data_IF_564442247187
#
_entry.id   IF_564442247187
#
_cell.length_a   1.000
_cell.length_b   1.000
_cell.length_c   1.000
_cell.angle_alpha   90.00
_cell.angle_beta   90.00
_cell.angle_gamma   90.00
#
_symmetry.space_group_name_H-M   'P 1'
#
loop_
_entity.id
_entity.type
_entity.pdbx_description
1 polymer ?
#
# COMPACT_ATOMS: atom_id res chain seq x y z
N UNK A 1 11.77 3.75 14.92
CA UNK A 1 10.87 4.63 13.94
C UNK A 1 11.40 6.29 13.82
N UNK A 2 10.79 6.58 15.02
CA UNK A 2 10.77 8.25 15.61
C UNK A 2 11.89 8.78 14.38
N UNK A 3 13.26 8.24 14.80
CA UNK A 3 14.18 8.91 13.82
C UNK A 3 14.39 9.18 12.66
N UNK A 4 13.30 8.36 11.78
CA UNK A 4 13.32 7.65 10.38
C UNK A 4 12.67 8.45 9.84
N UNK A 5 11.21 8.74 10.49
CA UNK A 5 10.12 10.08 10.26
C UNK A 5 11.06 11.27 10.50
N UNK A 6 11.17 11.61 11.46
CA UNK A 6 11.98 12.52 11.82
C UNK A 6 12.92 13.33 10.21
N UNK A 7 13.65 12.52 10.07
CA UNK A 7 14.50 13.01 8.76
C UNK A 7 13.98 13.01 7.47
N UNK A 8 12.72 12.33 7.05
CA UNK A 8 11.28 12.19 5.98
C UNK A 8 10.52 13.56 6.70
N UNK A 9 10.43 13.91 7.75
CA UNK A 9 9.63 15.51 8.25
C UNK A 9 10.53 16.28 7.77
N UNK A 10 11.63 16.34 8.45
CA UNK A 10 12.64 17.17 8.28
C UNK A 10 13.18 17.78 6.80
N UNK A 11 13.25 16.77 5.80
CA UNK A 11 13.36 17.09 4.71
C UNK A 11 12.00 17.53 3.87
N UNK A 12 11.06 17.02 4.07
CA UNK A 12 9.67 17.52 3.10
C UNK A 12 9.68 18.56 3.73
N UNK A 13 9.64 19.10 5.42
CA UNK A 13 9.38 20.58 5.47
C UNK A 13 10.40 21.31 4.49
N UNK A 14 11.84 21.50 4.52
CA UNK A 14 12.32 22.21 3.79
C UNK A 14 11.91 22.17 2.34
N UNK A 15 11.88 21.31 1.45
CA UNK A 15 11.53 20.88 0.26
C UNK A 15 10.19 21.03 -0.51
N UNK A 16 8.98 20.31 0.26
CA UNK A 16 7.61 20.46 0.12
C UNK A 16 6.75 20.16 1.31
N UNK A 17 6.82 21.37 2.24
CA UNK A 17 5.75 21.76 3.03
C UNK A 17 4.52 20.98 3.37
N UNK A 18 4.03 21.86 2.13
CA UNK A 18 2.98 21.38 1.50
C UNK A 18 2.34 19.61 1.89
N UNK A 19 3.47 19.06 1.27
CA UNK A 19 3.59 17.52 1.39
C UNK A 19 3.14 17.13 2.92
N UNK A 20 4.02 17.79 3.89
CA UNK A 20 4.48 17.19 5.21
C UNK A 20 2.69 17.77 5.76
N UNK A 21 1.78 18.60 5.41
CA UNK A 21 0.53 19.02 6.05
C UNK A 21 -0.94 17.82 5.80
N UNK A 22 0.11 16.72 5.05
CA UNK A 22 -0.60 15.52 4.19
C UNK A 22 -0.88 14.56 5.43
N UNK A 23 0.63 14.84 6.20
CA UNK A 23 0.64 13.32 6.86
C UNK A 23 -0.48 13.54 8.35
N UNK A 24 -1.13 12.65 8.91
CA UNK A 24 -2.24 12.28 9.42
C UNK A 24 -1.58 11.91 10.82
N UNK A 25 -2.15 12.99 12.03
CA UNK A 25 -1.99 12.49 13.07
C UNK A 25 -1.57 10.89 13.58
N UNK A 26 -0.84 10.46 14.59
CA UNK A 26 -0.40 9.47 14.64
C UNK A 26 -1.73 8.44 15.01
N UNK A 27 -1.71 6.99 15.33
CA UNK A 27 -3.30 6.69 15.71
C UNK A 27 -3.08 6.71 17.28
N UNK A 28 -4.01 6.38 17.92
CA UNK A 28 -3.72 5.65 19.07
C UNK A 28 -3.51 4.07 18.94
N UNK A 29 -3.41 3.23 20.49
CA UNK A 29 -3.24 1.91 20.36
C UNK A 29 -4.53 0.95 20.28
N UNK A 30 -5.40 1.98 20.75
CA UNK A 30 -6.70 0.98 21.00
C UNK A 30 -7.57 0.71 19.52
N UNK A 31 -6.74 2.33 18.51
CA UNK A 31 -7.10 2.15 16.72
C UNK A 31 -6.38 0.69 16.40
N UNK A 32 -5.11 0.85 16.66
CA UNK A 32 -3.94 -0.18 16.00
C UNK A 32 -4.68 -1.26 16.49
N UNK A 33 -4.99 -2.06 17.83
CA UNK A 33 -5.46 -3.00 18.34
C UNK A 33 -7.09 -3.53 17.76
N UNK A 34 -7.99 -2.20 17.10
CA UNK A 34 -9.53 -2.28 16.49
C UNK A 34 -9.04 -2.82 15.51
N UNK A 35 -7.96 -2.37 14.28
CA UNK A 35 -7.87 -2.63 13.19
C UNK A 35 -7.29 -4.31 13.14
N UNK A 36 -6.21 -4.42 14.16
CA UNK A 36 -5.52 -5.48 14.01
C UNK A 36 -6.85 -6.80 14.44
N UNK A 37 -7.85 -6.68 15.34
CA UNK A 37 -8.87 -7.30 14.92
C UNK A 37 -9.98 -7.38 14.35
N UNK A 38 -10.69 -6.49 13.41
CA UNK A 38 -10.69 -6.68 12.22
C UNK A 38 -10.42 -7.46 11.54
N UNK A 39 -9.55 -7.37 11.11
CA UNK A 39 -8.39 -7.93 9.83
C UNK A 39 -7.62 -9.04 10.87
N UNK A 40 -8.47 -9.85 11.67
CA UNK A 40 -7.68 -11.03 12.41
C UNK A 40 -5.99 -11.43 12.40
N UNK A 41 -5.59 -10.14 12.58
CA UNK A 41 -4.14 -10.26 12.19
C UNK A 41 -3.33 -9.18 13.24
N UNK A 42 -1.70 -10.14 13.13
CA UNK A 42 -0.96 -8.82 14.11
C UNK A 42 0.15 -8.27 13.41
N UNK A 43 0.11 -6.95 13.69
CA UNK A 43 0.96 -5.79 12.82
C UNK A 43 2.69 -6.63 13.48
N UNK A 44 3.49 -6.43 12.58
CA UNK A 44 4.97 -6.35 13.32
C UNK A 44 5.24 -4.69 13.62
N UNK A 45 6.11 -5.15 15.17
CA UNK A 45 5.78 -3.62 16.23
C UNK A 45 6.81 -2.76 15.58
N UNK A 46 7.53 -2.54 14.17
CA UNK A 46 8.00 -1.67 13.35
C UNK A 46 7.09 -0.99 12.56
N UNK A 47 5.97 -1.59 11.94
CA UNK A 47 4.88 -0.87 11.69
C UNK A 47 3.97 0.03 12.21
N UNK A 48 3.58 -1.05 13.39
CA UNK A 48 2.69 -0.31 14.71
C UNK A 48 3.61 0.92 15.40
N UNK A 49 4.69 1.06 15.40
CA UNK A 49 5.51 2.05 15.86
C UNK A 49 5.45 3.21 14.64
N UNK A 50 5.35 2.79 13.75
CA UNK A 50 5.28 3.87 12.23
C UNK A 50 3.77 4.37 12.33
N UNK A 51 3.07 3.87 12.74
CA UNK A 51 1.51 4.29 12.59
C UNK A 51 1.14 4.83 13.59
N UNK A 52 1.66 4.76 15.04
CA UNK A 52 2.11 5.83 15.97
C UNK A 52 2.40 7.16 16.37
N UNK A 53 3.05 7.11 14.60
CA UNK A 53 3.91 8.53 14.36
C UNK A 53 3.10 9.11 12.92
N UNK A 54 2.39 8.84 12.36
CA UNK A 54 1.71 8.92 11.24
C UNK A 54 0.82 7.74 10.89
N UNK A 55 -0.51 8.34 11.03
CA UNK A 55 -2.13 7.18 10.11
C UNK A 55 -2.32 7.81 8.86
N UNK A 56 -1.41 7.38 8.50
CA UNK A 56 -1.82 7.79 6.72
C UNK A 56 -1.05 9.25 6.51
N UNK A 57 -1.64 9.28 4.77
CA UNK A 57 -1.23 10.01 4.10
C UNK A 57 -2.03 11.59 3.52
N UNK A 58 -3.39 11.12 4.17
CA UNK A 58 -4.52 12.49 3.94
C UNK A 58 -5.16 11.85 2.46
N UNK A 59 -4.90 10.50 2.47
CA UNK A 59 -6.65 9.91 1.02
C UNK A 59 -6.02 9.53 0.16
N UNK A 60 -6.81 9.18 -0.79
CA UNK A 60 -6.61 8.72 -1.93
C UNK A 60 -6.60 9.76 -2.76
N UNK A 61 -6.59 10.88 -2.60
CA UNK A 61 -6.45 11.92 -3.71
C UNK A 61 -4.70 12.22 -4.70
N UNK A 62 -4.50 12.19 -5.76
CA UNK A 62 -2.71 12.71 -6.55
C UNK A 62 -2.29 12.89 -5.40
N UNK A 63 -2.26 14.57 -4.74
CA UNK A 63 -1.95 15.25 -4.15
C UNK A 63 -0.89 14.35 -2.66
N UNK A 64 -2.05 12.71 -2.34
CA UNK A 64 -1.37 12.11 -0.86
C UNK A 64 -0.21 11.50 -1.82
N UNK A 65 -0.18 10.58 -2.73
CA UNK A 65 0.86 9.88 -3.42
C UNK A 65 2.24 10.82 -3.63
N UNK A 66 2.72 11.13 -2.59
CA UNK A 66 4.10 11.49 -2.32
C UNK A 66 5.20 10.35 -1.18
N UNK A 67 4.97 9.23 -0.81
CA UNK A 67 5.97 8.43 -0.40
C UNK A 67 6.67 7.69 -1.38
N UNK A 68 6.50 6.15 -0.59
CA UNK A 68 7.97 5.87 -1.81
C UNK A 68 7.80 5.48 -2.33
N UNK A 69 8.37 5.57 -4.07
CA UNK A 69 7.87 5.84 -5.18
C UNK A 69 6.61 6.31 -5.37
N UNK A 70 5.98 7.55 -4.89
CA UNK A 70 4.87 8.00 -5.08
C UNK A 70 3.68 6.89 -4.54
N UNK A 71 3.52 6.46 -3.60
CA UNK A 71 2.82 5.39 -2.79
C UNK A 71 1.52 6.71 -1.81
N UNK A 72 0.66 6.57 -1.79
CA UNK A 72 0.11 6.99 -0.64
C UNK A 72 -0.22 6.11 0.59
N UNK A 73 0.35 6.66 2.17
CA UNK A 73 -0.13 6.24 3.04
C UNK A 73 -1.38 5.58 3.02
N UNK A 74 -1.70 4.62 3.40
CA UNK A 74 -3.37 4.40 3.80
C UNK A 74 -3.44 4.34 5.50
N UNK A 75 -4.58 5.26 5.92
CA UNK A 75 -4.83 4.84 7.17
C UNK A 75 -5.60 3.65 7.40
N UNK A 76 -4.86 3.44 9.15
CA UNK A 76 -5.69 2.10 9.37
C UNK A 76 -6.92 1.92 8.91
N UNK A 77 -8.07 2.99 8.85
CA UNK A 77 -9.38 2.84 8.37
C UNK A 77 -9.32 2.87 6.67
N UNK A 78 -8.80 3.13 5.87
CA UNK A 78 -8.67 3.34 4.91
C UNK A 78 -8.21 1.72 4.29
N UNK A 79 -6.97 1.18 5.14
CA UNK A 79 -6.38 0.22 4.94
C UNK A 79 -7.54 -0.94 5.30
N UNK A 80 -8.56 -1.13 6.21
CA UNK A 80 -9.63 -2.14 6.31
C UNK A 80 -10.70 -2.01 5.18
N UNK A 81 -10.75 -0.72 5.31
CA UNK A 81 -12.09 -0.53 4.04
C UNK A 81 -11.51 -0.91 2.65
N UNK A 82 -10.18 -0.52 2.38
CA UNK A 82 -9.35 -1.64 1.11
C UNK A 82 -9.49 -2.82 0.77
N UNK A 83 -9.08 -3.53 1.79
CA UNK A 83 -8.94 -4.90 2.13
C UNK A 83 -10.17 -4.95 2.19
N UNK A 84 -11.36 -5.25 2.77
CA UNK A 84 -12.85 -5.51 2.74
C UNK A 84 -13.26 -4.84 1.40
N UNK A 85 -12.55 -4.43 0.44
CA UNK A 85 -13.24 -4.05 -1.45
C UNK A 85 -12.83 -5.55 -1.79
N UNK A 86 -11.45 -5.97 -1.40
CA UNK A 86 -10.66 -7.22 -2.28
C UNK A 86 -10.31 -8.05 -1.12
N UNK A 87 -10.87 -8.24 -0.39
CA UNK A 87 -10.38 -9.55 0.27
C UNK A 87 -11.62 -10.36 -0.02
N UNK A 88 -11.18 -11.80 -0.78
CA UNK A 88 -12.39 -12.77 -1.13
C UNK A 88 -13.35 -12.82 0.27
N UNK A 89 -14.72 -12.98 -0.42
CA UNK A 89 -15.58 -13.34 0.57
C UNK A 89 -15.44 -14.72 1.02
N UNK A 90 -16.20 -14.56 2.85
CA UNK A 90 -16.33 -15.63 3.63
C UNK A 90 -16.50 -16.53 3.32
N UNK A 91 -16.41 -18.09 3.01
CA UNK A 91 -17.02 -18.67 2.17
C UNK A 91 -18.38 -19.06 2.75
N UNK A 92 -18.65 -19.14 3.81
CA UNK A 92 -19.94 -19.02 4.81
C UNK A 92 -21.05 -17.69 3.64
N UNK A 93 -20.48 -17.03 3.45
CA UNK A 93 -21.49 -16.00 2.44
C UNK A 93 -22.58 -15.90 1.58
N UNK A 94 -21.83 -16.62 0.34
CA UNK A 94 -22.49 -17.18 -0.99
C UNK A 94 -23.02 -18.63 -0.90
N UNK A 95 -24.53 -18.72 -0.25
CA UNK A 95 -24.44 -19.98 -0.78
C UNK A 95 -24.60 -20.88 -2.43
N UNK A 96 -23.89 -21.79 -2.24
CA UNK A 96 -23.73 -22.44 -3.69
C UNK A 96 -24.42 -22.05 -5.09
N UNK A 97 -24.37 -20.97 -5.09
CA UNK A 97 -24.79 -20.18 -6.90
C UNK A 97 -23.94 -21.36 -7.78
N UNK A 98 -24.54 -22.14 -8.37
CA UNK A 98 -24.47 -23.32 -9.57
C UNK A 98 -23.43 -22.45 -10.17
N UNK A 99 -22.09 -23.22 -10.38
CA UNK A 99 -21.62 -22.81 -11.41
C UNK A 99 -21.72 -23.37 -12.58
N UNK A 100 -22.52 -23.16 -13.52
CA UNK A 100 -22.85 -23.32 -14.92
C UNK A 100 -22.17 -22.37 -15.73
N UNK A 101 -21.12 -22.52 -15.45
CA UNK A 101 -20.00 -21.61 -16.59
C UNK A 101 -19.57 -22.82 -17.14
N UNK A 102 -19.84 -22.52 -18.72
CA UNK A 102 -19.88 -23.39 -19.33
C UNK A 102 -18.62 -22.88 -19.74
N UNK A 103 -17.29 -23.64 -19.74
CA UNK A 103 -16.06 -23.66 -19.92
C UNK A 103 -15.44 -23.29 -21.65
N UNK A 104 -16.49 -23.70 -22.47
CA UNK A 104 -16.36 -23.34 -23.82
C UNK A 104 -17.04 -21.79 -24.42
N UNK A 105 -17.83 -21.17 -23.83
CA UNK A 105 -18.42 -19.98 -23.98
C UNK A 105 -17.10 -18.95 -23.63
N UNK A 106 -16.82 -18.28 -25.33
CA UNK A 106 -15.92 -17.43 -26.09
C UNK A 106 -16.08 -16.08 -25.67
N UNK A 107 -17.47 -16.03 -24.97
CA UNK A 107 -17.78 -14.48 -24.50
C UNK A 107 -17.24 -13.78 -22.86
N UNK A 108 -15.62 -13.98 -23.23
CA UNK A 108 -14.75 -12.83 -22.45
C UNK A 108 -15.90 -11.47 -22.25
N UNK A 109 -16.43 -11.37 -20.83
CA UNK A 109 -17.15 -10.24 -20.46
C UNK A 109 -16.85 -8.74 -21.31
N UNK A 110 -16.92 -8.01 -22.32
CA UNK A 110 -16.49 -6.90 -22.62
C UNK A 110 -16.21 -5.79 -21.53
N UNK A 111 -16.00 -5.81 -19.98
CA UNK A 111 -16.05 -5.37 -18.97
C UNK A 111 -14.81 -5.00 -18.49
N UNK A 112 -13.20 -5.53 -19.19
CA UNK A 112 -12.11 -5.61 -18.85
C UNK A 112 -11.57 -3.72 -19.15
N UNK A 113 -11.92 -3.83 -20.77
CA UNK A 113 -11.45 -2.45 -21.18
C UNK A 113 -12.38 -1.51 -20.56
N UNK A 114 -12.81 -1.43 -19.56
CA UNK A 114 -13.32 0.03 -18.83
C UNK A 114 -12.83 0.62 -17.72
N UNK A 115 -11.86 0.13 -17.66
CA UNK A 115 -10.64 0.49 -16.57
C UNK A 115 -11.38 0.49 -15.45
N UNK A 116 -12.23 -0.22 -15.15
CA UNK A 116 -12.84 -0.85 -13.80
C UNK A 116 -12.30 -2.00 -13.60
N UNK A 117 -11.10 -2.39 -12.62
CA UNK A 117 -9.94 -3.57 -12.14
C UNK A 117 -11.76 -4.38 -12.05
N UNK A 118 -11.26 -5.60 -12.74
CA UNK A 118 -11.72 -7.08 -12.46
C UNK A 118 -11.83 -7.54 -11.32
N UNK A 119 -12.45 -7.18 -10.13
CA UNK A 119 -12.76 -8.07 -8.48
C UNK A 119 -12.18 -9.15 -8.63
N UNK A 120 -12.57 -9.52 -9.89
CA UNK A 120 -12.45 -11.59 -10.41
C UNK A 120 -10.69 -11.68 -10.48
N UNK A 121 -10.07 -10.60 -10.80
CA UNK A 121 -8.32 -10.98 -11.31
C UNK A 121 -7.68 -10.52 -9.57
N UNK A 122 -8.52 -9.99 -9.14
CA UNK A 122 -7.62 -9.61 -7.67
C UNK A 122 -8.06 -10.67 -6.68
N UNK A 123 -9.35 -11.08 -6.72
CA UNK A 123 -9.85 -12.35 -6.29
C UNK A 123 -9.18 -13.78 -6.57
N UNK A 124 -8.81 -13.49 -7.80
CA UNK A 124 -7.87 -14.74 -8.11
C UNK A 124 -6.33 -14.58 -7.63
N UNK A 125 -5.98 -14.03 -7.15
CA UNK A 125 -4.82 -13.46 -7.09
C UNK A 125 -4.39 -13.60 -5.57
N UNK A 126 -5.76 -13.09 -4.70
CA UNK A 126 -5.78 -13.35 -3.49
C UNK A 126 -6.15 -14.91 -2.75
N UNK A 127 -6.79 -15.39 -3.79
CA UNK A 127 -7.50 -17.21 -3.26
C UNK A 127 -6.01 -17.78 -3.64
N UNK A 128 -5.16 -17.73 -3.97
CA UNK A 128 -3.22 -18.06 -4.13
C UNK A 128 -2.57 -16.96 -2.77
N UNK A 129 -2.93 -16.49 -2.27
CA UNK A 129 -2.25 -15.79 -1.40
C UNK A 129 -3.80 -15.44 0.54
N UNK A 130 -2.68 -16.21 1.31
CA UNK A 130 -3.32 -15.94 2.73
C UNK A 130 -4.21 -14.30 2.76
N UNK A 131 -5.26 -14.47 3.86
CA UNK A 131 -5.96 -13.17 4.10
C UNK A 131 -4.60 -12.27 4.91
N UNK A 132 -3.86 -12.57 5.15
CA UNK A 132 -2.92 -12.07 6.20
C UNK A 132 -1.89 -11.31 5.49
N UNK A 133 -2.39 -10.72 3.69
CA UNK A 133 -0.90 -10.20 3.24
C UNK A 133 -2.02 -8.45 2.86
N UNK A 134 -1.56 -7.64 4.22
CA UNK A 134 -2.53 -6.60 4.26
C UNK A 134 -1.87 -5.12 3.38
N UNK A 135 -2.74 -4.06 2.44
CA UNK A 135 -2.30 -3.45 2.12
C UNK A 135 -2.01 -2.27 2.79
N UNK A 136 -0.89 -1.32 2.51
CA UNK A 136 -0.69 -0.39 3.38
C UNK A 136 0.03 0.90 2.67
N UNK A 137 0.54 0.61 1.52
CA UNK A 137 0.51 1.76 0.91
C UNK A 137 0.08 1.75 -0.81
N UNK A 138 -0.28 2.32 -1.43
CA UNK A 138 -1.27 2.28 -2.76
C UNK A 138 -0.72 3.24 -3.75
N UNK A 139 -0.60 2.89 -4.81
CA UNK A 139 -0.11 3.82 -6.04
C UNK A 139 -1.63 4.35 -7.00
N UNK A 140 -1.62 5.11 -7.32
CA UNK A 140 -2.44 5.75 -7.92
C UNK A 140 -3.09 4.96 -9.26
N UNK A 141 -2.04 4.08 -9.69
CA UNK A 141 -2.29 2.84 -11.08
C UNK A 141 -2.55 1.53 -10.73
N UNK A 142 -3.13 1.20 -9.12
CA UNK A 142 -3.15 0.43 -8.43
C UNK A 142 -2.05 -0.33 -8.34
N UNK A 143 -1.05 -0.30 -8.23
CA UNK A 143 0.29 -1.01 -7.60
C UNK A 143 -0.29 -0.73 -6.22
N UNK A 144 0.24 -1.79 -4.99
CA UNK A 144 0.00 -2.08 -3.61
C UNK A 144 1.22 -2.59 -2.98
N UNK A 145 1.64 -1.87 -2.16
CA UNK A 145 2.59 -2.43 -1.34
C UNK A 145 1.94 -3.34 -0.11
N UNK A 146 2.11 -4.52 0.55
CA UNK A 146 1.16 -5.50 1.36
C UNK A 146 2.38 -5.44 2.20
N UNK A 147 1.62 -5.67 3.31
CA UNK A 147 2.65 -6.47 4.99
C UNK A 147 2.31 -7.82 4.80
N UNK A 148 2.90 -8.68 5.00
CA UNK A 148 2.52 -9.85 5.37
C UNK A 148 2.67 -10.14 6.72
N UNK A 149 1.63 -10.33 7.06
CA UNK A 149 1.39 -10.44 8.46
C UNK A 149 0.66 -11.87 8.84
N UNK A 150 1.14 -12.88 8.61
CA UNK A 150 1.00 -14.07 8.85
C UNK A 150 2.42 -14.49 9.88
N UNK A 151 2.13 -15.15 11.18
CA UNK A 151 2.97 -15.55 11.78
C UNK A 151 3.76 -16.57 11.81
N UNK A 152 2.78 -17.63 10.80
CA UNK A 152 3.25 -18.71 10.99
C UNK A 152 4.45 -18.91 9.77
N UNK A 153 3.98 -18.20 9.00
CA UNK A 153 5.18 -18.63 7.93
C UNK A 153 6.36 -17.32 8.36
N UNK A 154 7.88 -18.06 7.56
CA UNK A 154 9.16 -16.95 7.51
C UNK A 154 8.97 -15.83 7.00
N UNK A 155 8.20 -15.53 6.09
CA UNK A 155 7.47 -14.25 5.69
C UNK A 155 7.03 -12.87 6.31
N UNK A 156 6.93 -13.54 7.53
CA UNK A 156 6.14 -12.12 8.55
C UNK A 156 6.89 -11.07 8.63
N UNK A 157 6.28 -9.93 8.41
CA UNK A 157 6.75 -8.54 8.40
C UNK A 157 7.73 -8.20 7.21
N UNK A 158 7.68 -8.96 5.93
CA UNK A 158 8.07 -8.75 4.47
C UNK A 158 6.99 -7.90 3.73
N UNK A 159 7.43 -6.73 3.17
CA UNK A 159 6.81 -6.35 2.41
C UNK A 159 6.45 -6.28 0.76
N UNK A 160 5.73 -6.67 0.64
CA UNK A 160 4.99 -7.57 -1.06
C UNK A 160 4.68 -6.33 -2.04
N UNK A 161 5.28 -6.42 -2.79
CA UNK A 161 4.54 -5.70 -3.88
C UNK A 161 3.72 -6.31 -5.19
N UNK A 162 2.55 -5.73 -5.10
CA UNK A 162 1.81 -6.25 -5.81
C UNK A 162 1.15 -4.90 -7.01
N UNK A 163 1.73 -5.78 -8.52
CA UNK A 163 1.74 -4.88 -9.76
C UNK A 163 0.44 -5.97 -10.04
N UNK A 164 -0.76 -5.19 -10.64
CA UNK A 164 -1.72 -5.99 -11.78
C UNK A 164 -0.99 -6.65 -12.84
N UNK A 165 0.06 -5.89 -13.39
CA UNK A 165 0.02 -6.79 -14.71
C UNK A 165 1.51 -7.50 -14.56
N UNK A 166 2.60 -7.41 -13.64
CA UNK A 166 3.05 -8.61 -13.25
C UNK A 166 3.16 -9.39 -12.18
N UNK A 167 2.29 -9.49 -11.05
CA UNK A 167 1.65 -9.89 -10.33
C UNK A 167 2.70 -9.62 -9.01
N UNK A 168 2.95 -10.63 -7.95
CA UNK A 168 3.54 -10.60 -6.57
C UNK A 168 5.22 -10.31 -6.95
N UNK A 169 5.74 -9.38 -6.26
CA UNK A 169 7.31 -9.41 -6.12
C UNK A 169 7.58 -9.08 -4.56
N UNK A 170 8.77 -9.87 -4.42
CA UNK A 170 9.51 -9.05 -3.22
C UNK A 170 9.67 -6.97 -2.98
N UNK A 171 9.58 -6.78 -1.79
CA UNK A 171 9.57 -5.44 -2.43
C UNK A 171 11.06 -5.19 -1.05
N UNK A 172 10.79 -5.50 0.08
CA UNK A 172 11.72 -4.74 1.17
C UNK A 172 11.55 -5.60 2.18
N UNK A 173 12.36 -6.21 3.49
CA UNK A 173 12.78 -6.67 4.19
C UNK A 173 11.32 -6.74 5.19
N UNK A 174 11.54 -5.71 5.43
CA UNK A 174 10.19 -4.92 6.49
C UNK A 174 10.07 -3.28 6.86
N UNK A 175 9.12 -2.80 7.10
CA UNK A 175 8.53 -1.56 7.42
C UNK A 175 9.79 -0.71 7.92
N UNK A 176 10.81 -0.94 8.53
CA UNK A 176 11.57 0.05 8.91
C UNK A 176 12.74 -0.27 7.85
N UNK A 177 13.11 -0.77 6.84
CA UNK A 177 13.52 -0.91 6.29
C UNK A 177 13.44 -0.08 5.22
N UNK A 178 11.94 -0.37 4.80
CA UNK A 178 11.06 0.39 3.83
C UNK A 178 11.41 2.00 3.66
N UNK A 179 11.09 2.11 5.02
CA UNK A 179 11.11 3.93 5.52
C UNK A 179 12.20 4.49 5.23
N UNK A 180 13.49 3.61 5.83
CA UNK A 180 14.98 3.76 6.14
C UNK A 180 15.92 4.26 4.42
N UNK A 181 15.52 3.26 3.25
CA UNK A 181 15.92 3.57 2.46
C UNK A 181 14.80 4.50 1.83
N UNK A 182 13.77 5.05 2.08
CA UNK A 182 12.73 6.16 1.74
C UNK A 182 13.38 7.66 1.91
N UNK A 183 13.77 7.57 3.21
CA UNK A 183 14.86 8.57 3.78
C UNK A 183 16.39 9.22 3.38
N UNK A 184 17.13 7.69 3.09
CA UNK A 184 18.25 7.49 2.52
C UNK A 184 17.96 8.30 1.22
N UNK A 185 17.17 7.71 -0.27
CA UNK A 185 16.77 8.56 -1.10
C UNK A 185 16.56 9.95 -1.10
N UNK A 186 15.76 10.20 0.26
CA UNK A 186 15.55 11.76 0.04
C UNK A 186 16.54 12.60 0.15
N UNK A 187 17.82 12.39 1.31
CA UNK A 187 18.58 12.80 1.28
C UNK A 187 19.93 12.84 0.51
N UNK A 188 19.83 11.84 -0.42
CA UNK A 188 20.92 11.77 -1.58
C UNK A 188 20.62 11.95 -2.78
N UNK A 189 19.17 13.28 -2.51
CA UNK A 189 18.20 13.68 -3.91
C UNK A 189 17.78 13.03 -4.94
N UNK A 190 17.44 11.57 -4.93
CA UNK A 190 17.01 10.68 -5.75
C UNK A 190 15.41 11.07 -5.82
N UNK A 191 14.76 12.04 -5.53
CA UNK A 191 13.47 12.66 -5.58
C UNK A 191 13.63 13.62 -5.76
N UNK A 192 12.98 14.36 -7.04
CA UNK A 192 12.46 15.47 -7.22
C UNK A 192 10.99 15.85 -7.17
N UNK A 193 10.75 17.33 -6.78
CA UNK A 193 9.50 17.38 -6.72
C UNK A 193 8.90 18.41 -7.96
N UNK A 194 8.13 17.85 -8.59
CA UNK A 194 7.20 17.97 -9.71
C UNK A 194 5.52 18.42 -9.54
N UNK A 195 5.05 19.47 -10.39
CA UNK A 195 3.95 20.16 -9.78
C UNK A 195 3.20 19.83 -10.91
N UNK A 196 2.31 19.41 -10.72
CA UNK A 196 1.24 19.52 -12.31
C UNK A 196 -0.24 20.43 -11.48
N UNK A 197 -0.71 20.92 -12.51
CA UNK A 197 -1.51 21.86 -11.79
C UNK A 197 -1.49 22.50 -10.77
N UNK A 198 -1.88 22.11 -9.98
CA UNK A 198 -2.05 22.78 -7.90
C UNK A 198 -1.31 21.58 -7.51
N UNK A 199 -1.46 20.12 -7.56
CA UNK A 199 -0.99 19.42 -7.08
C UNK A 199 0.81 19.14 -6.83
N UNK A 200 1.38 18.55 -6.10
CA UNK A 200 2.87 18.21 -5.60
C UNK A 200 3.11 16.57 -5.52
N UNK A 201 3.83 16.71 -6.72
CA UNK A 201 4.37 15.05 -6.10
C UNK A 201 5.99 14.88 -6.24
N UNK A 202 5.86 13.73 -5.33
CA UNK A 202 7.71 13.47 -5.14
C UNK A 202 7.90 11.99 -6.21
N UNK A 203 8.75 12.46 -7.29
CA UNK A 203 9.06 11.29 -7.79
C UNK A 203 10.42 11.11 -8.25
N UNK A 204 10.39 9.90 -7.71
CA UNK A 204 11.73 8.87 -7.47
C UNK A 204 12.36 8.69 -8.98
N UNK A 205 13.96 9.52 -8.90
CA UNK A 205 14.56 9.50 -9.77
C UNK A 205 15.81 8.38 -9.62
N UNK A 206 15.01 7.27 -10.55
CA UNK A 206 16.41 6.13 -10.59
C UNK A 206 17.68 6.50 -10.76
N UNK A 207 18.45 6.40 -10.28
CA UNK A 207 19.80 6.83 -10.41
C UNK A 207 20.76 5.87 -11.30
N UNK A 208 20.24 4.69 -11.40
CA UNK A 208 20.23 3.83 -12.41
C UNK A 208 20.42 4.43 -13.62
N UNK A 209 19.58 4.96 -14.13
CA UNK A 209 19.22 5.44 -15.22
C UNK A 209 19.26 7.20 -15.69
N UNK A 210 19.75 7.63 -14.79
CA UNK A 210 20.82 9.02 -15.26
C UNK A 210 21.43 8.67 -17.05
N UNK A 211 21.56 9.63 -17.76
CA UNK A 211 22.71 9.68 -18.60
C UNK A 211 24.00 9.98 -17.96
N UNK A 212 24.27 9.91 -18.32
CA UNK A 212 25.92 9.45 -18.35
C UNK A 212 26.44 10.76 -19.06
#
# INVERSE_FOLDING_TARGET
MQTIWKRIEDWLNIHAPELTSLLQPGASEEEIQHTEALLSVTFPEDSKASYRIHNGSGGLFPQSHFLVKSHALLSLKEMVDYWRMYAPPVEDQYPDEPTDLDPESSDEPENWRTGLFPQQAYRIMLEDYDRKLIPFLRRFDEEVLCLDTDPVHNTYGLIIEYDPQSGFSFYASHWRDLLSSFADDLEAGNYRIERWDNDLFLTFDDPTQRPR
#
